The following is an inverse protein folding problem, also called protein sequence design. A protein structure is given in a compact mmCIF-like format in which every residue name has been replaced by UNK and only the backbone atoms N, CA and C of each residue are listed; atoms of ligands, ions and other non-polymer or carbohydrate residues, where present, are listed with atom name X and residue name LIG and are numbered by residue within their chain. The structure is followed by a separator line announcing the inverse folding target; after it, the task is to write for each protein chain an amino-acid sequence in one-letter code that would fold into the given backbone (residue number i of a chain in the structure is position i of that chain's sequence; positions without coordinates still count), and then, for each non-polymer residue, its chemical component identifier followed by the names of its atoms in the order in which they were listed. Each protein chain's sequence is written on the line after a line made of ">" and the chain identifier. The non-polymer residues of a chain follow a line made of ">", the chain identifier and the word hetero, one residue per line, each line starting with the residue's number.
data_IF_760571248198
#
_entry.id   IF_760571248198
#
_cell.length_a   1.000
_cell.length_b   1.000
_cell.length_c   1.000
_cell.angle_alpha   90.00
_cell.angle_beta   90.00
_cell.angle_gamma   90.00
#
_symmetry.space_group_name_H-M   'P 1'
#
loop_
_entity.id
_entity.type
_entity.pdbx_description
1 polymer ?
#
# COMPACT_ATOMS: atom_id res chain seq x y z
N UNK A 1 0.33 13.17 -17.95
CA UNK A 1 -0.36 13.78 -16.38
C UNK A 1 -1.17 12.76 -15.81
N UNK A 2 -0.64 12.16 -14.82
CA UNK A 2 -0.52 10.85 -14.22
C UNK A 2 -2.09 11.29 -13.27
N UNK A 3 -2.83 10.05 -13.19
CA UNK A 3 -4.04 10.38 -12.69
C UNK A 3 -3.85 11.12 -11.08
N UNK A 4 -2.85 10.13 -10.25
CA UNK A 4 -2.47 10.57 -9.25
C UNK A 4 -1.61 12.44 -9.32
N UNK A 5 -1.12 12.74 -10.10
CA UNK A 5 -1.14 14.08 -10.33
C UNK A 5 -2.17 15.20 -9.92
N UNK A 6 -3.15 14.18 -11.45
CA UNK A 6 -4.66 14.83 -11.18
C UNK A 6 -4.91 15.28 -9.59
N UNK A 7 -4.93 14.13 -8.76
CA UNK A 7 -5.72 14.16 -7.76
C UNK A 7 -4.81 15.17 -6.54
N UNK A 8 -3.41 14.99 -6.70
CA UNK A 8 -2.42 15.78 -6.00
C UNK A 8 -2.95 17.39 -6.26
N UNK A 9 -2.71 17.60 -7.66
CA UNK A 9 -3.21 19.35 -7.83
C UNK A 9 -4.92 19.56 -7.04
N UNK A 10 -5.73 18.17 -7.25
CA UNK A 10 -6.80 18.99 -6.47
C UNK A 10 -6.78 19.04 -5.09
N UNK A 11 -6.20 18.11 -4.06
CA UNK A 11 -5.93 18.21 -2.79
C UNK A 11 -5.22 19.97 -2.24
N UNK A 12 -4.35 20.37 -3.25
CA UNK A 12 -3.16 21.25 -3.19
C UNK A 12 -4.46 22.80 -3.11
N UNK A 13 -5.52 22.51 -4.33
CA UNK A 13 -6.46 23.84 -4.29
C UNK A 13 -7.12 23.39 -3.40
N UNK A 14 -7.69 22.61 -2.33
CA UNK A 14 -8.53 22.51 -1.09
C UNK A 14 -9.70 21.81 -1.63
N UNK A 15 -9.80 21.16 -3.11
CA UNK A 15 -10.96 20.76 -3.75
C UNK A 15 -11.24 19.44 -2.89
N UNK A 16 -12.32 19.33 -2.35
CA UNK A 16 -12.71 17.63 -1.72
C UNK A 16 -12.52 16.78 -2.83
N UNK A 17 -12.93 17.03 -4.17
CA UNK A 17 -12.85 15.66 -5.01
C UNK A 17 -11.88 15.13 -5.26
N UNK A 18 -10.76 16.23 -4.49
CA UNK A 18 -9.34 15.14 -4.28
C UNK A 18 -8.98 13.93 -3.50
N UNK A 19 -9.67 14.64 -2.75
CA UNK A 19 -9.74 13.14 -0.90
C UNK A 19 -10.80 12.36 -1.84
N UNK A 20 -11.96 12.63 -2.38
CA UNK A 20 -12.94 11.35 -2.57
C UNK A 20 -11.86 10.40 -3.80
N UNK A 21 -11.45 11.05 -4.88
CA UNK A 21 -10.86 10.16 -5.58
C UNK A 21 -9.65 9.80 -4.71
N UNK A 22 -8.91 10.67 -3.82
CA UNK A 22 -7.88 10.04 -3.06
C UNK A 22 -8.37 8.61 -2.27
N UNK A 23 -9.35 8.92 -1.98
CA UNK A 23 -9.91 7.53 -0.73
C UNK A 23 -10.58 6.74 -1.88
N UNK A 24 -10.86 6.81 -3.24
CA UNK A 24 -11.77 5.63 -3.74
C UNK A 24 -10.42 4.80 -4.56
N UNK A 25 -9.24 5.45 -4.44
CA UNK A 25 -8.16 4.87 -5.55
C UNK A 25 -7.39 3.98 -3.97
N UNK A 26 -7.09 4.67 -2.77
CA UNK A 26 -6.49 3.90 -2.12
C UNK A 26 -6.88 3.40 -0.85
N UNK A 27 -7.99 3.52 -0.79
CA UNK A 27 -8.76 3.10 0.51
C UNK A 27 -8.78 1.50 0.77
N UNK A 28 -8.85 1.01 -0.12
CA UNK A 28 -8.89 -0.76 -0.04
C UNK A 28 -7.44 -1.77 -0.01
N UNK A 29 -6.84 -0.86 -0.97
CA UNK A 29 -5.33 -1.48 -0.99
C UNK A 29 -4.66 -0.68 0.46
N UNK A 30 -5.05 0.64 1.21
CA UNK A 30 -4.37 0.74 2.34
C UNK A 30 -4.78 -0.41 3.41
N UNK A 31 -6.11 -0.34 3.02
CA UNK A 31 -7.18 -1.26 4.37
C UNK A 31 -6.05 -2.76 4.42
N UNK A 32 -6.41 -3.29 3.04
CA UNK A 32 -5.49 -4.55 2.89
C UNK A 32 -3.85 -4.29 3.41
N UNK A 33 -2.95 -3.38 3.12
CA UNK A 33 -2.19 -3.49 3.17
C UNK A 33 -2.01 -3.49 4.81
N UNK A 34 -2.84 -2.44 5.97
CA UNK A 34 -2.46 -2.65 7.47
C UNK A 34 -2.82 -3.87 7.52
N UNK A 35 -3.54 -4.43 7.44
CA UNK A 35 -3.81 -5.92 7.97
C UNK A 35 -2.69 -6.77 7.43
N UNK A 36 -2.04 -6.67 7.35
CA UNK A 36 -0.33 -6.85 7.80
C UNK A 36 0.39 -6.94 9.09
N UNK A 37 -0.03 -5.95 9.52
CA UNK A 37 0.22 -5.15 10.52
C UNK A 37 -0.82 -5.40 12.05
N UNK A 38 -2.45 -5.83 11.58
CA UNK A 38 -3.09 -5.81 12.91
C UNK A 38 -4.30 -6.61 12.57
N UNK A 39 -4.10 -7.41 13.21
CA UNK A 39 -4.89 -8.48 13.10
C UNK A 39 -6.34 -8.68 12.74
N UNK A 40 -7.16 -7.52 13.10
CA UNK A 40 -8.78 -7.32 12.77
C UNK A 40 -8.93 -6.24 11.96
N UNK A 41 -9.61 -6.81 10.72
CA UNK A 41 -10.20 -5.66 10.23
C UNK A 41 -10.20 -4.77 10.46
N UNK A 42 -11.42 -4.43 11.19
CA UNK A 42 -12.09 -3.37 11.89
C UNK A 42 -10.83 -2.06 12.26
N UNK A 43 -9.93 -2.89 12.74
CA UNK A 43 -8.94 -1.39 13.31
C UNK A 43 -7.69 -1.74 12.37
N UNK A 44 -7.68 -2.12 11.38
CA UNK A 44 -7.09 -2.23 9.56
C UNK A 44 -7.87 -0.78 9.23
N UNK A 45 -9.12 -0.88 8.78
CA UNK A 45 -9.66 0.19 8.39
C UNK A 45 -9.90 1.31 9.46
N UNK A 46 -10.29 1.57 10.58
CA UNK A 46 -9.81 3.02 11.64
C UNK A 46 -8.54 3.45 11.64
N UNK A 47 -7.53 2.34 11.37
CA UNK A 47 -6.04 3.14 11.17
C UNK A 47 -5.96 3.58 10.01
N UNK A 48 -6.68 3.13 8.59
CA UNK A 48 -6.30 3.84 7.47
C UNK A 48 -7.57 4.84 7.22
N UNK A 49 -8.83 5.00 8.21
CA UNK A 49 -9.60 6.40 7.67
C UNK A 49 -8.82 7.22 8.95
N UNK A 50 -8.28 7.01 10.09
CA UNK A 50 -7.43 7.95 10.91
C UNK A 50 -6.45 9.09 10.01
N UNK A 51 -5.49 7.95 9.19
CA UNK A 51 -4.40 8.25 8.25
C UNK A 51 -4.90 9.39 7.07
N UNK A 52 -6.30 8.97 6.63
CA UNK A 52 -7.01 10.17 5.27
C UNK A 52 -7.26 11.37 6.48
N UNK A 53 -8.03 10.83 7.47
CA UNK A 53 -8.01 12.36 8.41
C UNK A 53 -7.02 13.05 8.72
N UNK A 54 -5.98 12.73 9.30
CA UNK A 54 -5.03 13.45 9.75
C UNK A 54 -4.24 14.00 8.41
N UNK A 55 -4.41 13.20 7.04
CA UNK A 55 -3.88 13.76 6.06
C UNK A 55 -4.77 15.31 5.27
N UNK A 56 -5.94 14.93 5.72
CA UNK A 56 -6.60 16.15 5.21
C UNK A 56 -6.28 17.19 6.16
N UNK A 57 -7.04 17.17 7.35
CA UNK A 57 -6.92 17.89 8.53
C UNK A 57 -5.41 18.15 8.56
N UNK A 58 -4.80 18.22 8.14
CA UNK A 58 -3.31 18.73 8.94
C UNK A 58 -2.40 18.93 7.24
N UNK A 59 -3.55 19.06 6.20
CA UNK A 59 -2.89 19.80 4.88
C UNK A 59 -1.66 19.01 4.21
N UNK A 60 -1.56 17.63 4.59
CA UNK A 60 -0.08 16.92 4.26
C UNK A 60 0.25 16.71 3.06
N UNK A 61 -0.84 16.88 2.01
CA UNK A 61 -0.73 17.39 0.60
C UNK A 61 0.17 18.38 0.08
N UNK A 62 0.64 19.40 0.79
CA UNK A 62 1.18 20.80 0.03
C UNK A 62 2.98 20.20 0.71
N UNK A 63 2.85 19.20 1.74
CA UNK A 63 4.39 18.96 1.47
C UNK A 63 5.12 17.76 0.50
N UNK A 64 4.21 17.40 0.07
CA UNK A 64 4.30 15.98 -1.03
C UNK A 64 4.84 17.08 -2.27
N UNK A 65 5.90 16.48 -2.63
CA UNK A 65 6.95 17.04 -3.81
C UNK A 65 6.85 15.92 -5.19
N UNK A 66 6.95 14.59 -4.73
CA UNK A 66 6.91 13.65 -5.72
C UNK A 66 6.32 12.84 -5.76
N UNK A 67 5.77 11.73 -4.70
CA UNK A 67 4.64 10.72 -5.21
C UNK A 67 3.42 10.64 -3.80
N UNK A 68 2.41 10.55 -4.00
CA UNK A 68 1.17 10.32 -2.70
C UNK A 68 1.35 8.95 -2.29
N UNK A 69 1.42 7.87 -3.35
CA UNK A 69 1.73 6.59 -2.92
C UNK A 69 2.56 6.26 -1.83
N UNK A 70 3.95 6.06 -2.08
CA UNK A 70 5.28 5.72 -1.07
C UNK A 70 4.54 6.50 0.43
N UNK A 71 4.07 7.91 0.47
CA UNK A 71 3.43 8.75 1.29
C UNK A 71 2.08 7.99 2.43
N UNK A 72 1.35 7.93 1.41
CA UNK A 72 0.16 7.05 2.18
C UNK A 72 0.48 5.47 2.96
N UNK A 73 0.76 4.67 1.72
CA UNK A 73 1.72 3.52 2.78
C UNK A 73 2.96 3.47 3.80
N UNK A 74 3.42 4.54 3.69
CA UNK A 74 4.61 4.63 5.19
C UNK A 74 3.17 5.50 6.18
N UNK A 75 2.56 6.33 5.99
CA UNK A 75 1.72 6.80 6.91
C UNK A 75 1.01 5.40 7.71
N UNK A 76 0.43 4.76 6.84
CA UNK A 76 -0.28 3.55 7.34
C UNK A 76 0.17 3.10 8.07
N UNK A 77 1.38 2.49 7.85
CA UNK A 77 2.63 1.53 8.14
C UNK A 77 2.91 2.00 9.67
N UNK A 78 3.47 3.33 9.55
CA UNK A 78 3.57 4.44 10.89
C UNK A 78 2.68 4.13 12.18
N UNK A 79 1.47 4.44 11.31
CA UNK A 79 0.46 4.65 12.47
C UNK A 79 0.09 3.16 13.33
N UNK A 80 0.00 1.99 12.10
CA UNK A 80 -0.07 0.59 13.09
C UNK A 80 0.81 0.27 13.90
N UNK A 81 2.45 0.48 13.35
CA UNK A 81 3.19 0.27 14.59
C UNK A 81 2.88 0.81 15.82
N UNK A 82 2.98 2.34 15.67
CA UNK A 82 2.43 2.85 17.16
C UNK A 82 1.48 2.83 17.90
N UNK A 83 0.15 1.89 17.34
CA UNK A 83 -0.80 1.09 17.62
C UNK A 83 -0.37 -0.25 18.30
N UNK A 84 0.55 -0.79 17.56
CA UNK A 84 0.73 -1.93 18.62
C UNK A 84 2.31 -1.78 19.65
N UNK A 85 2.41 -0.77 19.22
CA UNK A 85 3.95 -0.28 20.63
C UNK A 85 2.81 0.12 21.93
N UNK A 86 1.65 0.06 22.15
CA UNK A 86 0.53 0.94 22.59
C UNK A 86 1.04 2.66 23.06
N UNK A 87 1.84 2.98 21.94
CA UNK A 87 2.01 4.26 21.87
C UNK A 87 0.72 5.55 22.07
N UNK A 88 0.06 5.89 22.94
CA UNK A 88 -0.99 6.93 22.94
C UNK A 88 -0.81 7.77 21.60
N UNK A 89 -1.35 7.36 20.31
CA UNK A 89 -1.00 8.59 19.22
C UNK A 89 -1.35 9.92 19.36
N UNK A 90 -0.88 10.78 20.66
CA UNK A 90 -1.33 12.17 20.39
C UNK A 90 -1.88 13.06 19.59
N UNK A 91 -2.88 12.84 19.32
CA UNK A 91 -3.56 13.60 18.18
C UNK A 91 -2.93 15.09 17.92
N UNK A 92 -2.37 15.71 19.00
CA UNK A 92 -2.06 17.12 18.90
C UNK A 92 -0.75 18.16 18.59
N UNK A 93 0.25 16.75 17.91
CA UNK A 93 1.48 17.31 17.24
C UNK A 93 1.01 17.65 15.87
N UNK A 94 1.48 17.94 14.88
CA UNK A 94 2.12 17.78 13.62
C UNK A 94 3.36 16.94 14.06
N UNK A 95 3.06 15.96 13.27
CA UNK A 95 4.52 15.15 12.81
C UNK A 95 5.86 16.18 12.44
N UNK A 96 6.20 16.46 13.64
CA UNK A 96 7.82 17.34 13.30
C UNK A 96 8.71 16.34 12.38
N UNK A 97 9.38 16.80 11.79
CA UNK A 97 10.22 16.08 11.19
C UNK A 97 11.08 15.83 11.78
N UNK A 98 11.21 15.85 12.79
CA UNK A 98 12.42 15.37 14.01
C UNK A 98 11.95 14.13 15.10
N UNK A 99 11.34 13.34 14.51
CA UNK A 99 11.11 11.98 14.39
C UNK A 99 12.40 11.38 13.48
N UNK A 100 13.94 11.46 14.19
CA UNK A 100 14.59 10.13 12.89
C UNK A 100 13.75 9.46 12.26
N UNK A 101 13.46 9.96 11.11
CA UNK A 101 13.06 8.86 9.96
C UNK A 101 14.75 8.56 9.30
N UNK A 102 15.12 7.24 10.38
CA UNK A 102 16.25 6.93 9.53
C UNK A 102 15.62 7.04 8.20
N UNK A 103 17.50 7.72 7.53
CA UNK A 103 17.48 7.75 6.24
C UNK A 103 16.35 6.94 5.06
N UNK A 104 14.81 6.56 5.28
CA UNK A 104 14.44 5.84 4.27
C UNK A 104 14.19 6.85 3.26
N UNK A 105 15.65 6.67 2.37
CA UNK A 105 15.68 7.34 0.81
C UNK A 105 14.18 7.11 0.65
N UNK A 106 13.80 8.34 0.68
CA UNK A 106 12.64 8.90 -0.35
C UNK A 106 12.75 8.33 -2.20
N UNK A 107 12.37 7.21 -2.25
CA UNK A 107 12.53 6.38 -3.18
C UNK A 107 11.60 8.03 -4.34
N UNK A 108 13.28 8.31 -5.28
CA UNK A 108 12.59 9.47 -6.39
C UNK A 108 11.37 8.82 -7.02
N UNK A 109 10.78 9.62 -7.58
CA UNK A 109 9.26 8.91 -8.52
C UNK A 109 10.03 7.91 -9.67
N UNK A 110 11.23 8.61 -10.29
CA UNK A 110 11.46 8.00 -11.10
C UNK A 110 11.78 6.40 -11.14
N UNK A 111 12.74 5.83 -9.98
CA UNK A 111 13.30 5.57 -8.92
C UNK A 111 11.85 4.40 -8.69
N UNK A 112 10.81 4.56 -8.14
CA UNK A 112 9.54 4.01 -7.92
C UNK A 112 9.36 3.30 -9.24
N UNK A 113 9.25 4.13 -10.09
CA UNK A 113 8.24 3.79 -11.53
C UNK A 113 9.32 2.85 -11.90
N UNK A 114 10.29 2.87 -11.85
CA UNK A 114 11.63 1.73 -12.54
C UNK A 114 11.41 0.66 -11.62
N UNK A 115 11.11 0.75 -9.88
CA UNK A 115 10.77 -0.76 -9.45
C UNK A 115 9.36 -1.42 -9.45
N UNK A 116 8.51 -0.82 -9.84
CA UNK A 116 7.52 -0.80 -9.86
C UNK A 116 7.57 -1.39 -11.80
N UNK A 117 7.76 -1.06 -12.91
CA UNK A 117 7.69 -1.79 -13.55
C UNK A 117 8.98 -3.66 -13.65
N UNK A 118 10.12 -3.54 -13.02
CA UNK A 118 10.58 -4.49 -12.83
C UNK A 118 9.93 -5.41 -11.87
N UNK A 119 8.55 -4.90 -11.05
CA UNK A 119 8.09 -5.80 -10.45
C UNK A 119 7.03 -6.32 -10.69
N UNK A 120 6.34 -5.64 -12.45
CA UNK A 120 5.40 -5.61 -12.69
C UNK A 120 6.01 -7.46 -14.16
N UNK A 121 7.28 -7.09 -14.37
CA UNK A 121 7.82 -7.80 -15.41
C UNK A 121 8.19 -9.25 -14.77
N UNK A 122 8.87 -8.97 -13.08
CA UNK A 122 8.76 -10.37 -12.41
C UNK A 122 7.62 -11.30 -12.29
N UNK A 123 6.40 -10.84 -11.84
CA UNK A 123 5.28 -10.94 -11.98
C UNK A 123 4.47 -11.61 -13.48
N UNK A 124 5.08 -11.09 -14.40
CA UNK A 124 4.51 -11.99 -15.92
C UNK A 124 5.41 -12.92 -16.34
N UNK A 125 6.78 -12.77 -15.43
CA UNK A 125 7.28 -14.35 -15.83
C UNK A 125 6.80 -15.36 -14.61
N UNK A 126 6.12 -15.51 -13.44
CA UNK A 126 5.49 -16.26 -13.37
C UNK A 126 4.76 -17.27 -13.99
N UNK A 127 4.65 -18.65 -13.11
CA UNK A 127 3.93 -19.78 -14.06
C UNK A 127 2.19 -19.07 -14.08
N UNK A 128 1.57 -19.27 -15.29
CA UNK A 128 -0.12 -18.63 -15.79
C UNK A 128 -0.85 -18.82 -14.65
N UNK A 129 -0.93 -19.81 -14.07
CA UNK A 129 -1.84 -20.08 -13.16
C UNK A 129 -1.60 -19.70 -11.20
N UNK A 130 -0.28 -19.33 -11.21
CA UNK A 130 0.29 -18.72 -10.04
C UNK A 130 -0.04 -17.31 -9.98
N UNK A 131 0.22 -16.64 -11.56
CA UNK A 131 0.36 -15.18 -11.90
C UNK A 131 -0.81 -15.14 -11.88
N UNK A 132 -2.20 -15.65 -12.25
CA UNK A 132 -3.28 -15.37 -12.01
C UNK A 132 -3.88 -15.15 -10.09
N UNK A 133 -3.73 -16.11 -9.89
CA UNK A 133 -4.06 -16.15 -8.45
C UNK A 133 -3.49 -15.08 -7.43
N UNK A 134 -2.17 -14.44 -7.65
CA UNK A 134 -1.51 -13.57 -7.60
C UNK A 134 -1.75 -12.48 -7.74
N UNK A 135 -2.30 -12.01 -9.23
CA UNK A 135 -2.99 -10.85 -9.71
C UNK A 135 -4.85 -10.68 -9.09
N UNK A 136 -5.44 -11.66 -8.62
CA UNK A 136 -6.13 -11.81 -8.31
C UNK A 136 -6.48 -11.26 -6.46
N UNK A 137 -5.56 -11.66 -5.91
CA UNK A 137 -5.70 -11.81 -4.49
C UNK A 137 -4.50 -9.84 -4.16
N UNK A 138 -3.57 -10.11 -4.65
CA UNK A 138 -2.82 -9.01 -4.46
C UNK A 138 -3.33 -7.41 -5.31
N UNK A 139 -3.59 -7.82 -6.62
CA UNK A 139 -3.94 -6.69 -7.66
C UNK A 139 -5.12 -6.18 -7.59
N UNK A 140 -5.82 -7.49 -7.32
CA UNK A 140 -7.57 -7.01 -7.21
C UNK A 140 -8.16 -6.94 -5.90
N UNK A 141 -7.46 -7.35 -5.20
CA UNK A 141 -7.65 -7.25 -3.04
C UNK A 141 -8.92 -8.46 -3.04
N UNK A 142 -8.91 -9.36 -3.88
CA UNK A 142 -9.92 -10.94 -3.47
C UNK A 142 -9.33 -11.70 -2.74
N UNK A 143 -10.55 -11.76 -1.73
CA UNK A 143 -10.62 -12.82 -0.85
C UNK A 143 -9.92 -13.98 -1.07
N UNK A 144 -8.87 -14.84 -0.52
CA UNK A 144 -8.46 -16.23 -0.76
C UNK A 144 -10.07 -17.24 -1.02
N UNK A 145 -10.72 -17.18 -0.50
CA UNK A 145 -12.33 -17.77 -0.71
C UNK A 145 -13.09 -17.36 -2.30
N UNK A 146 -12.99 -16.16 -2.39
CA UNK A 146 -13.29 -15.60 -3.58
C UNK A 146 -12.37 -16.04 -4.71
N UNK A 147 -11.32 -16.26 -4.61
CA UNK A 147 -10.60 -16.74 -5.80
C UNK A 147 -10.02 -18.36 -5.48
N UNK A 148 -10.62 -19.02 -4.63
CA UNK A 148 -10.94 -20.28 -4.89
C UNK A 148 -12.07 -21.01 -5.82
N UNK A 149 -13.20 -19.95 -5.55
CA UNK A 149 -14.67 -20.28 -5.82
C UNK A 149 -14.42 -19.74 -7.54
N UNK A 150 -13.37 -18.83 -7.86
CA UNK A 150 -13.38 -18.33 -9.45
C UNK A 150 -12.96 -19.09 -10.15
N UNK A 151 -11.47 -20.25 -9.18
CA UNK A 151 -10.58 -20.87 -10.03
C UNK A 151 -10.97 -22.00 -9.80
N UNK A 152 -11.95 -22.57 -9.41
CA UNK A 152 -12.85 -23.82 -9.11
C UNK A 152 -11.87 -24.59 -8.16
N UNK A 153 -10.46 -24.48 -7.24
CA UNK A 153 -9.51 -24.60 -6.46
C UNK A 153 -9.92 -24.82 -4.72
N UNK A 154 -9.26 -25.47 -4.34
CA UNK A 154 -9.39 -25.45 -2.65
C UNK A 154 -8.81 -24.28 -2.09
N UNK A 155 -8.38 -23.51 -1.08
CA UNK A 155 -8.33 -22.45 -0.11
C UNK A 155 -7.06 -23.03 -0.13
N UNK A 156 -6.45 -23.63 0.16
CA UNK A 156 -5.32 -24.28 0.27
C UNK A 156 -4.31 -24.23 -0.56
N UNK A 157 -5.28 -24.26 -1.96
CA UNK A 157 -4.37 -24.77 -3.11
C UNK A 157 -3.90 -23.18 -3.66
N UNK A 158 -5.30 -22.02 -3.40
CA UNK A 158 -4.84 -20.61 -3.34
C UNK A 158 -4.00 -20.09 -2.42
N UNK A 159 -3.45 -20.69 -1.21
CA UNK A 159 -2.43 -19.99 -0.39
C UNK A 159 -1.09 -20.78 -0.83
N UNK A 160 -1.18 -21.87 -1.21
CA UNK A 160 0.20 -22.29 -1.83
C UNK A 160 0.91 -22.17 -2.85
N UNK A 161 -0.46 -21.52 -4.24
CA UNK A 161 0.11 -20.86 -5.35
C UNK A 161 0.49 -19.46 -4.18
N UNK A 162 0.20 -18.70 -3.73
CA UNK A 162 0.80 -17.35 -3.35
C UNK A 162 1.69 -17.06 -2.95
N UNK A 163 2.22 -18.44 -2.04
CA UNK A 163 3.14 -18.39 -1.57
C UNK A 163 4.31 -18.91 -2.67
N UNK A 164 4.46 -19.93 -3.44
CA UNK A 164 5.17 -20.31 -4.40
C UNK A 164 4.87 -18.65 -5.79
N UNK A 165 4.10 -17.56 -5.33
CA UNK A 165 4.44 -16.80 -6.44
C UNK A 165 5.86 -15.74 -5.71
N UNK A 166 4.91 -15.64 -4.18
CA UNK A 166 5.92 -14.50 -3.39
C UNK A 166 7.42 -15.26 -3.46
N UNK A 167 7.54 -16.36 -2.97
CA UNK A 167 9.02 -16.86 -3.33
C UNK A 167 9.92 -16.76 -4.44
N UNK A 168 8.74 -17.15 -5.80
CA UNK A 168 9.26 -16.49 -7.31
C UNK A 168 10.37 -15.21 -7.01
N UNK A 169 8.87 -14.61 -6.80
CA UNK A 169 9.64 -13.13 -6.85
C UNK A 169 10.71 -12.37 -5.93
N UNK A 170 10.27 -13.23 -4.46
CA UNK A 170 11.63 -12.86 -3.37
C UNK A 170 12.99 -13.07 -4.36
N UNK A 171 13.04 -14.30 -5.24
CA UNK A 171 14.21 -14.51 -5.50
C UNK A 171 14.98 -14.07 -6.80
N UNK A 172 14.01 -13.87 -7.46
CA UNK A 172 13.82 -12.72 -8.77
C UNK A 172 14.60 -10.99 -8.24
N UNK A 173 13.47 -10.32 -7.60
CA UNK A 173 13.73 -9.54 -7.54
C UNK A 173 14.89 -8.78 -6.38
N UNK A 174 15.79 -7.55 -6.39
CA UNK A 174 16.24 -7.08 -5.16
C UNK A 174 15.54 -6.73 -3.89
N UNK A 175 16.18 -7.05 -2.93
CA UNK A 175 15.47 -6.64 -1.47
C UNK A 175 14.96 -5.63 -1.58
N UNK A 176 15.01 -4.21 -1.86
CA UNK A 176 14.60 -2.82 -2.46
C UNK A 176 13.48 -2.72 -3.00
N UNK A 177 13.55 -3.76 -4.08
CA UNK A 177 12.35 -3.61 -4.94
C UNK A 177 11.18 -4.63 -4.56
N UNK A 178 11.56 -5.97 -3.83
CA UNK A 178 10.89 -6.87 -3.39
C UNK A 178 9.97 -5.98 -1.68
N UNK A 179 10.84 -5.29 -1.33
CA UNK A 179 10.31 -4.75 -0.29
C UNK A 179 9.12 -3.56 -0.35
N UNK A 180 8.73 -3.32 -2.29
CA UNK A 180 7.88 -2.55 -2.44
C UNK A 180 6.69 -4.02 -2.75
N UNK A 181 7.08 -4.94 -2.91
CA UNK A 181 5.66 -5.91 -3.18
C UNK A 181 5.30 -5.95 -1.78
N UNK A 182 6.15 -6.04 -0.84
CA UNK A 182 5.50 -6.01 0.69
C UNK A 182 4.62 -5.21 1.20
N UNK A 183 4.34 -3.92 -0.01
CA UNK A 183 3.15 -3.27 0.38
C UNK A 183 2.26 -3.23 -0.07
N UNK A 184 1.73 -4.31 -1.11
CA UNK A 184 0.79 -4.64 -1.88
C UNK A 184 0.37 -6.03 -1.14
N UNK A 185 1.58 -6.85 -0.51
CA UNK A 185 0.74 -7.95 0.13
C UNK A 185 1.27 -8.40 1.39
#
# INVERSE_FOLDING_TARGET
>A
MDELDKILQLLKKGDRRGLELLFHHFYKPLVFYAMNFLAQQEEAEDAVQEVFIKFWEGKRFHAIKNSLRPYLYQSVRNYCLNLLEGKKVFLTEPINSSMDMAENEYLDESEWNTRIDQLYKAVDRLPDRTREVFKRIVLDGKRHKEVAEEFEISVTTVKTLLARALAALRAELREKTYSILLLFV
#
